data_IF_524755024296
#
_entry.id   IF_524755024296
#
_cell.length_a   1.000
_cell.length_b   1.000
_cell.length_c   1.000
_cell.angle_alpha   90.00
_cell.angle_beta   90.00
_cell.angle_gamma   90.00
#
_symmetry.space_group_name_H-M   'P 1'
#
loop_
_entity.id
_entity.type
_entity.pdbx_description
1 polymer ?
#
# COMPACT_ATOMS: atom_id res chain seq x y z
N UNK A 1 19.80 10.07 3.96
CA UNK A 1 18.75 10.28 3.09
C UNK A 1 18.06 9.01 2.90
N UNK A 2 16.68 8.93 2.98
CA UNK A 2 16.00 7.83 2.49
C UNK A 2 15.51 7.48 1.31
N UNK A 3 15.86 6.70 0.22
CA UNK A 3 15.79 6.54 -1.09
C UNK A 3 14.38 6.44 -1.02
N UNK A 4 14.03 7.18 -2.20
CA UNK A 4 12.81 7.00 -2.86
C UNK A 4 12.59 6.16 -4.20
N UNK A 5 11.21 5.42 -4.41
CA UNK A 5 11.21 4.68 -5.24
C UNK A 5 10.24 5.14 -6.61
N UNK A 6 9.64 5.14 -7.24
CA UNK A 6 8.01 5.33 -7.48
C UNK A 6 8.00 4.22 -8.81
N UNK A 7 7.10 3.87 -8.98
CA UNK A 7 7.00 2.65 -10.20
C UNK A 7 6.17 3.45 -11.34
N UNK A 8 6.67 3.19 -12.40
CA UNK A 8 5.94 3.70 -13.70
C UNK A 8 5.78 3.27 -14.59
N UNK A 9 5.01 2.83 -15.35
CA UNK A 9 5.09 2.35 -16.86
C UNK A 9 6.05 2.80 -17.87
N UNK A 10 6.44 2.73 -18.56
CA UNK A 10 7.18 3.63 -19.58
C UNK A 10 6.39 3.91 -20.41
N UNK A 11 4.88 3.54 -21.21
CA UNK A 11 3.98 3.67 -21.76
C UNK A 11 3.08 5.37 -21.31
N UNK A 12 3.37 5.06 -19.80
CA UNK A 12 2.44 6.41 -19.38
C UNK A 12 3.43 7.57 -18.92
N UNK A 13 3.93 8.17 -19.56
CA UNK A 13 4.93 9.49 -19.13
C UNK A 13 4.06 10.68 -18.86
N UNK A 14 2.84 10.41 -18.84
CA UNK A 14 2.35 11.83 -18.02
C UNK A 14 2.18 11.53 -17.15
N UNK A 15 1.96 10.42 -15.95
CA UNK A 15 2.10 10.26 -14.90
C UNK A 15 3.35 10.40 -14.24
N UNK A 16 4.33 10.32 -14.94
CA UNK A 16 5.87 10.09 -14.63
C UNK A 16 6.43 11.45 -14.51
N UNK A 17 5.61 12.44 -15.40
CA UNK A 17 5.96 13.75 -14.79
C UNK A 17 5.23 14.64 -13.81
N UNK A 18 4.19 13.51 -13.91
CA UNK A 18 3.33 14.67 -12.68
C UNK A 18 4.03 13.96 -11.57
N UNK A 19 4.60 13.01 -11.12
CA UNK A 19 5.56 12.24 -9.88
C UNK A 19 6.66 13.04 -10.04
N UNK A 20 7.56 13.47 -11.28
CA UNK A 20 8.74 14.53 -10.78
C UNK A 20 8.50 15.71 -10.63
N UNK A 21 7.14 16.47 -10.92
CA UNK A 21 7.19 17.31 -10.53
C UNK A 21 6.13 17.49 -9.55
N UNK A 22 5.61 16.92 -8.56
CA UNK A 22 5.84 16.74 -7.47
C UNK A 22 7.26 16.77 -6.19
N UNK A 23 8.46 16.13 -6.48
CA UNK A 23 9.40 15.66 -6.14
C UNK A 23 10.35 16.89 -6.37
N UNK A 24 10.33 17.84 -7.37
CA UNK A 24 10.63 18.70 -7.58
C UNK A 24 10.27 19.85 -6.86
N UNK A 25 9.20 19.86 -6.88
CA UNK A 25 8.56 21.06 -5.70
C UNK A 25 8.86 20.62 -4.09
N UNK A 26 9.17 19.72 -3.87
CA UNK A 26 9.31 19.39 -2.58
C UNK A 26 11.64 19.30 -2.41
N UNK A 27 11.83 19.89 -3.30
CA UNK A 27 13.93 19.53 -3.29
C UNK A 27 14.08 17.88 -2.84
N UNK A 28 13.04 16.93 -3.55
CA UNK A 28 12.78 15.22 -3.11
C UNK A 28 13.71 14.96 -4.11
N UNK A 29 14.41 13.78 -3.90
CA UNK A 29 15.08 13.16 -5.46
C UNK A 29 14.28 11.79 -5.21
N UNK A 30 14.10 11.03 -6.36
CA UNK A 30 13.76 9.76 -6.38
C UNK A 30 14.06 9.05 -7.98
N UNK A 31 14.30 7.73 -7.16
CA UNK A 31 14.89 7.08 -8.63
C UNK A 31 13.93 5.87 -8.93
N UNK A 32 13.19 6.22 -10.59
CA UNK A 32 11.89 5.74 -10.95
C UNK A 32 12.25 3.85 -11.37
N UNK A 33 11.23 3.28 -11.13
CA UNK A 33 11.14 1.37 -11.32
C UNK A 33 10.75 1.41 -12.41
N UNK A 34 10.81 1.02 -13.60
CA UNK A 34 10.35 0.49 -14.94
C UNK A 34 9.09 -0.60 -14.48
N UNK A 35 7.77 0.04 -14.56
CA UNK A 35 7.18 -0.94 -13.79
C UNK A 35 6.85 -2.26 -15.10
N UNK A 36 6.17 -3.45 -14.44
CA UNK A 36 6.19 -4.52 -15.46
C UNK A 36 5.12 -4.39 -16.29
N UNK A 37 4.81 -4.22 -17.63
CA UNK A 37 3.85 -3.96 -18.68
C UNK A 37 2.78 -5.55 -18.55
N UNK A 38 2.01 -5.53 -18.03
CA UNK A 38 0.64 -6.55 -18.01
C UNK A 38 0.41 -6.80 -19.71
N UNK A 39 0.85 -6.38 -20.40
CA UNK A 39 0.84 -6.47 -22.17
C UNK A 39 2.27 -7.36 -22.41
N UNK A 40 3.46 -7.43 -21.93
CA UNK A 40 4.40 -8.55 -21.98
C UNK A 40 4.74 -9.09 -21.19
N UNK A 41 3.48 -9.68 -20.20
CA UNK A 41 3.57 -10.32 -18.72
C UNK A 41 3.55 -11.92 -19.26
N UNK A 42 3.96 -12.82 -18.93
CA UNK A 42 4.05 -13.94 -18.47
C UNK A 42 4.23 -14.47 -17.33
N UNK A 43 2.66 -14.74 -16.79
CA UNK A 43 2.87 -14.95 -15.15
C UNK A 43 4.05 -15.47 -14.68
N UNK A 44 5.32 -15.49 -13.73
CA UNK A 44 6.32 -16.12 -13.20
C UNK A 44 5.75 -17.47 -12.58
N UNK A 45 6.81 -17.68 -12.51
CA UNK A 45 6.61 -19.46 -11.54
C UNK A 45 5.91 -19.32 -10.38
N UNK A 46 6.75 -17.85 -9.65
CA UNK A 46 6.12 -18.20 -7.89
C UNK A 46 4.64 -17.93 -8.22
N UNK A 47 4.12 -17.18 -9.20
CA UNK A 47 2.57 -16.90 -9.00
C UNK A 47 1.97 -18.04 -9.28
N UNK A 48 1.29 -18.56 -8.15
CA UNK A 48 0.44 -20.42 -7.92
C UNK A 48 -0.77 -19.39 -7.81
N UNK A 49 -2.06 -20.16 -8.70
CA UNK A 49 -3.13 -19.87 -8.77
C UNK A 49 -3.34 -20.64 -7.24
N UNK A 50 -4.69 -20.15 -6.34
CA UNK A 50 -4.76 -20.49 -5.32
C UNK A 50 -5.55 -22.09 -5.62
N UNK A 51 -5.80 -23.03 -4.34
CA UNK A 51 -5.96 -23.59 -4.31
C UNK A 51 -7.57 -23.43 -3.57
N UNK A 52 -8.63 -24.12 -3.93
CA UNK A 52 -9.97 -24.03 -3.83
C UNK A 52 -10.25 -23.20 -2.06
N UNK A 53 -9.17 -23.68 -1.14
CA UNK A 53 -9.38 -22.53 -0.02
C UNK A 53 -8.68 -21.41 0.10
N UNK A 54 -8.15 -20.62 -0.66
CA UNK A 54 -6.97 -19.88 -1.02
C UNK A 54 -7.63 -18.82 -1.96
N UNK A 55 -7.09 -17.41 -1.78
CA UNK A 55 -7.66 -16.94 -2.97
C UNK A 55 -7.35 -17.13 -4.40
N UNK A 56 -8.57 -17.14 -5.58
CA UNK A 56 -8.56 -17.57 -6.38
C UNK A 56 -7.93 -16.31 -7.02
N UNK A 57 -7.68 -16.84 -8.74
CA UNK A 57 -6.68 -15.91 -10.09
C UNK A 57 -6.71 -14.89 -9.50
N UNK A 58 -5.59 -14.31 -9.74
CA UNK A 58 -5.32 -12.72 -9.87
C UNK A 58 -5.50 -12.41 -11.74
N UNK A 59 -5.78 -11.17 -12.04
CA UNK A 59 -5.52 -10.97 -13.66
C UNK A 59 -4.32 -10.53 -13.88
N UNK A 60 -3.92 -10.51 -14.70
CA UNK A 60 -2.51 -10.13 -15.31
C UNK A 60 -1.68 -8.73 -14.99
N UNK A 61 -3.29 -7.78 -14.95
CA UNK A 61 -2.46 -6.46 -14.35
C UNK A 61 -2.30 -6.21 -13.24
N UNK A 62 -2.70 -7.73 -12.33
CA UNK A 62 -2.68 -7.55 -10.72
C UNK A 62 -1.33 -8.51 -10.80
N UNK A 63 -0.75 -9.05 -11.56
CA UNK A 63 0.43 -10.09 -11.65
C UNK A 63 1.38 -9.01 -11.62
N UNK A 64 1.24 -8.03 -12.84
CA UNK A 64 2.23 -7.10 -13.33
C UNK A 64 2.72 -5.95 -12.26
N UNK A 65 1.31 -5.46 -11.77
CA UNK A 65 1.65 -4.58 -10.43
C UNK A 65 2.37 -5.06 -8.93
N UNK A 66 2.13 -6.67 -8.91
CA UNK A 66 2.75 -7.53 -8.00
C UNK A 66 4.05 -7.60 -8.10
N UNK A 67 4.88 -8.00 -9.57
CA UNK A 67 6.07 -8.04 -10.03
C UNK A 67 7.11 -6.82 -9.82
N UNK A 68 5.92 -5.44 -10.24
CA UNK A 68 6.64 -4.14 -10.39
C UNK A 68 6.84 -4.03 -8.79
N UNK A 69 5.78 -4.01 -7.96
CA UNK A 69 6.44 -4.18 -6.55
C UNK A 69 7.94 -5.09 -6.26
N UNK A 70 7.77 -6.09 -6.56
CA UNK A 70 8.69 -6.95 -6.15
C UNK A 70 10.48 -6.55 -6.26
N UNK A 71 10.48 -5.87 -7.73
CA UNK A 71 11.53 -5.22 -8.49
C UNK A 71 11.87 -4.02 -7.24
N UNK A 72 10.80 -3.20 -6.86
CA UNK A 72 11.21 -1.96 -5.66
C UNK A 72 11.37 -2.67 -4.25
N UNK A 73 11.00 -4.32 -3.98
CA UNK A 73 11.48 -4.78 -2.96
C UNK A 73 12.94 -5.30 -2.75
N UNK A 74 13.29 -5.97 -4.27
CA UNK A 74 14.96 -6.17 -4.23
C UNK A 74 15.82 -5.41 -4.39
N UNK A 75 15.42 -3.46 -5.19
CA UNK A 75 16.18 -2.85 -4.88
C UNK A 75 16.47 -2.24 -3.20
N UNK A 76 15.18 -2.12 -2.44
CA UNK A 76 15.66 -2.13 -1.12
C UNK A 76 16.54 -3.22 -0.26
N UNK A 77 16.48 -4.09 -0.51
CA UNK A 77 16.94 -5.65 -0.09
C UNK A 77 18.71 -5.27 -0.29
N UNK A 78 18.83 -5.11 -1.80
CA UNK A 78 19.70 -5.36 -1.62
C UNK A 78 21.02 -4.37 -2.13
N UNK A 79 20.29 -2.80 -1.84
CA UNK A 79 20.67 -1.76 -1.58
C UNK A 79 21.57 -1.04 0.07
N UNK A 80 22.13 0.12 -0.08
CA UNK A 80 22.79 0.28 0.99
C UNK A 80 22.31 0.86 2.15
N UNK A 81 21.12 1.36 1.95
CA UNK A 81 20.33 2.28 3.20
C UNK A 81 19.73 1.39 4.04
N UNK A 82 19.30 1.35 5.10
CA UNK A 82 18.39 0.74 6.15
C UNK A 82 17.01 0.57 5.64
N UNK A 83 16.69 1.25 4.75
CA UNK A 83 14.65 1.35 4.14
C UNK A 83 15.10 1.88 3.05
N UNK A 84 14.15 2.18 2.51
CA UNK A 84 13.41 2.79 1.07
C UNK A 84 12.16 3.23 0.98
N UNK A 85 11.74 3.96 0.54
CA UNK A 85 10.14 4.43 0.20
C UNK A 85 10.08 4.15 -1.32
N UNK A 86 8.74 3.33 -1.26
CA UNK A 86 8.12 3.19 -2.64
C UNK A 86 6.66 3.80 -2.73
N UNK A 87 6.63 3.93 -3.70
CA UNK A 87 5.23 5.38 -4.73
C UNK A 87 5.06 4.44 -5.88
N UNK A 88 3.55 4.45 -5.49
CA UNK A 88 2.87 4.31 -6.91
C UNK A 88 2.72 5.68 -7.74
N UNK A 89 2.35 5.76 -8.84
CA UNK A 89 2.33 6.89 -10.12
C UNK A 89 1.56 7.67 -9.80
N UNK A 90 0.32 7.25 -9.25
CA UNK A 90 -0.82 7.78 -9.04
C UNK A 90 -0.91 8.60 -7.36
N UNK A 91 0.06 8.53 -6.78
CA UNK A 91 0.21 8.94 -5.19
C UNK A 91 0.31 10.60 -5.34
N UNK A 92 -0.47 10.80 -4.49
CA UNK A 92 -0.24 12.52 -4.54
C UNK A 92 0.33 12.73 -3.13
N UNK A 93 1.46 13.24 -3.11
CA UNK A 93 2.29 13.80 -1.71
C UNK A 93 1.66 15.06 -1.50
N UNK A 94 1.80 14.99 0.36
CA UNK A 94 1.26 16.35 0.77
C UNK A 94 2.81 16.66 1.17
N UNK A 95 2.68 18.20 1.15
CA UNK A 95 4.06 19.26 0.90
C UNK A 95 5.15 18.96 2.39
N UNK A 96 4.44 18.13 3.16
CA UNK A 96 5.21 17.63 4.30
C UNK A 96 5.91 16.18 3.78
N UNK A 97 5.93 15.97 3.04
CA UNK A 97 6.18 14.33 2.47
C UNK A 97 7.81 14.32 3.11
N UNK A 98 8.75 15.21 2.59
CA UNK A 98 10.44 15.65 2.35
C UNK A 98 10.19 15.80 3.85
N UNK A 99 10.03 16.19 4.45
CA UNK A 99 10.59 16.72 5.66
C UNK A 99 9.91 15.42 6.56
N UNK A 100 9.04 14.62 6.52
CA UNK A 100 8.11 13.64 7.13
C UNK A 100 9.38 12.45 6.67
N UNK A 101 9.86 12.55 5.74
CA UNK A 101 11.60 11.27 5.40
C UNK A 101 12.50 11.87 6.22
N UNK A 102 12.69 12.77 6.33
CA UNK A 102 13.61 13.08 7.26
C UNK A 102 13.79 12.64 8.56
N UNK A 103 12.04 12.95 9.28
CA UNK A 103 11.72 12.36 11.11
C UNK A 103 12.06 11.20 10.33
N UNK A 104 11.61 10.22 9.87
CA UNK A 104 11.25 8.88 9.56
C UNK A 104 13.05 8.03 8.98
N UNK A 105 13.73 8.84 9.14
CA UNK A 105 15.29 8.81 8.65
C UNK A 105 15.58 8.40 10.18
N UNK A 106 15.60 9.34 11.97
CA UNK A 106 15.37 9.58 12.56
C UNK A 106 15.41 8.48 13.72
N UNK A 107 13.49 7.30 13.10
CA UNK A 107 13.50 6.67 14.00
C UNK A 107 14.82 5.59 14.50
N UNK A 108 14.68 4.90 15.87
CA UNK A 108 15.58 3.82 16.32
C UNK A 108 14.72 2.72 16.27
N UNK A 109 13.36 2.75 16.32
CA UNK A 109 12.54 1.53 16.40
C UNK A 109 12.33 0.83 15.69
N UNK A 110 12.60 -0.16 15.57
CA UNK A 110 12.40 -1.57 14.49
C UNK A 110 10.58 -1.46 14.09
N UNK A 111 10.72 -1.54 12.41
CA UNK A 111 9.37 -2.08 11.53
C UNK A 111 9.90 -2.98 11.03
N UNK A 112 9.05 -3.24 9.77
CA UNK A 112 9.08 -4.02 8.40
C UNK A 112 8.40 -2.98 7.46
N UNK A 113 7.35 -2.58 7.43
CA UNK A 113 6.31 -1.51 7.14
C UNK A 113 6.16 -0.58 8.07
N UNK A 114 6.35 1.04 7.15
CA UNK A 114 5.51 1.66 7.70
C UNK A 114 4.58 2.61 6.44
N UNK A 115 3.09 2.55 6.70
CA UNK A 115 1.99 2.76 5.84
C UNK A 115 2.34 4.51 5.57
N UNK A 116 2.69 4.87 4.81
CA UNK A 116 2.68 6.51 4.29
C UNK A 116 1.29 7.42 4.01
N UNK A 117 0.69 6.63 2.94
CA UNK A 117 -0.86 6.97 2.71
C UNK A 117 -1.78 6.25 2.99
N UNK A 118 -3.23 6.83 3.15
CA UNK A 118 -4.06 6.70 3.29
C UNK A 118 -5.29 6.45 2.31
N UNK A 119 -6.20 5.20 3.06
CA UNK A 119 -6.92 4.70 2.64
C UNK A 119 -8.45 5.30 2.67
N UNK A 120 -9.70 5.40 2.24
CA UNK A 120 -10.97 5.82 2.21
C UNK A 120 -11.39 4.51 2.76
N UNK A 121 -11.14 3.97 3.99
CA UNK A 121 -11.24 2.71 5.02
C UNK A 121 -11.52 3.29 6.47
N UNK A 122 -12.75 2.65 7.37
CA UNK A 122 -12.33 2.54 8.83
C UNK A 122 -11.89 1.21 9.39
N UNK A 123 -11.04 2.21 9.90
CA UNK A 123 -9.96 0.59 10.16
C UNK A 123 -9.26 0.36 11.95
N UNK A 124 -8.82 -0.24 11.87
CA UNK A 124 -8.30 -0.90 13.32
C UNK A 124 -6.74 -0.43 13.67
N UNK A 125 -6.82 0.76 14.40
CA UNK A 125 -5.19 1.00 14.65
C UNK A 125 -5.01 0.55 16.18
N UNK A 126 -3.96 0.00 16.33
CA UNK A 126 -3.16 0.02 17.95
C UNK A 126 -2.82 1.38 18.58
N UNK A 127 -2.78 1.91 20.02
CA UNK A 127 -2.27 2.40 20.76
C UNK A 127 -1.18 3.87 19.80
N UNK A 128 -1.10 4.95 19.94
CA UNK A 128 -0.27 5.59 19.30
C UNK A 128 0.94 5.81 20.30
N UNK A 129 2.17 5.72 19.14
CA UNK A 129 3.54 5.37 19.12
C UNK A 129 3.86 6.80 19.01
N UNK A 130 4.78 7.27 19.61
CA UNK A 130 5.46 8.61 19.48
C UNK A 130 6.99 8.55 19.40
N UNK A 131 7.68 8.51 18.29
CA UNK A 131 8.82 8.17 18.20
C UNK A 131 9.32 9.78 17.40
N UNK A 132 10.26 10.28 17.76
CA UNK A 132 11.45 11.51 16.83
C UNK A 132 10.56 12.25 16.36
N UNK A 133 9.42 12.62 16.53
CA UNK A 133 8.12 13.61 16.71
C UNK A 133 7.12 13.30 15.21
N UNK A 134 7.44 12.09 15.54
CA UNK A 134 6.08 11.28 14.33
C UNK A 134 5.30 10.53 15.15
N UNK A 135 4.04 10.24 14.58
CA UNK A 135 2.98 9.64 15.67
C UNK A 135 3.00 8.25 14.75
N UNK A 136 2.89 7.27 15.31
CA UNK A 136 2.57 6.03 14.55
C UNK A 136 1.36 4.87 14.94
N UNK A 137 0.84 4.36 14.45
CA UNK A 137 0.23 3.73 15.29
C UNK A 137 0.27 1.68 14.16
N UNK A 138 0.30 0.36 15.13
CA UNK A 138 0.03 -0.83 14.69
C UNK A 138 -1.15 -1.01 14.01
N UNK A 139 -1.12 -1.10 12.74
CA UNK A 139 -2.43 -1.92 11.85
C UNK A 139 -2.71 -3.48 12.69
N UNK A 140 -4.11 -3.44 12.82
CA UNK A 140 -4.63 -4.35 12.95
C UNK A 140 -5.34 -5.29 11.94
N UNK A 141 -5.69 -4.81 10.80
CA UNK A 141 -6.41 -5.44 9.80
C UNK A 141 -5.80 -5.50 8.44
N UNK A 142 -6.31 -5.98 7.63
CA UNK A 142 -5.26 -5.56 5.96
C UNK A 142 -6.24 -4.09 6.16
N UNK A 143 -5.25 -3.72 4.55
CA UNK A 143 -5.35 -1.75 4.77
C UNK A 143 -4.89 -2.22 2.71
N UNK A 144 -6.30 -1.32 2.33
CA UNK A 144 -5.80 -1.72 1.00
C UNK A 144 -5.05 -0.03 0.44
N UNK A 145 -4.56 -0.17 -0.47
CA UNK A 145 -3.78 0.86 -1.31
C UNK A 145 -2.16 0.54 -0.81
N UNK A 146 -1.12 0.31 -1.86
CA UNK A 146 -0.19 0.26 -1.84
C UNK A 146 0.79 1.81 -2.35
N UNK A 147 0.04 2.73 -2.68
CA UNK A 147 0.36 3.76 -3.28
C UNK A 147 1.22 4.55 -2.84
N UNK A 148 1.81 4.31 -1.16
CA UNK A 148 2.90 5.31 -0.69
C UNK A 148 3.58 4.32 0.67
N UNK A 149 4.62 3.33 0.92
CA UNK A 149 5.06 2.75 2.22
C UNK A 149 6.57 2.99 2.09
N UNK A 150 6.81 3.26 3.37
CA UNK A 150 8.31 2.88 3.96
C UNK A 150 8.24 1.37 3.95
N UNK A 151 9.68 1.00 3.52
CA UNK A 151 10.07 -0.50 3.36
C UNK A 151 11.24 -0.73 4.01
N UNK A 152 11.32 -1.43 5.40
CA UNK A 152 12.80 -1.85 6.15
C UNK A 152 13.23 -2.87 5.24
N UNK A 153 15.17 -2.65 5.33
CA UNK A 153 15.81 -4.07 4.35
C UNK A 153 15.25 -5.20 5.05
N UNK A 154 14.97 -5.47 6.37
CA UNK A 154 14.44 -6.93 6.58
C UNK A 154 12.83 -6.88 6.21
N UNK A 155 12.13 -5.92 6.18
CA UNK A 155 10.78 -6.24 5.63
C UNK A 155 10.65 -6.55 4.50
N UNK A 156 11.49 -5.83 3.26
CA UNK A 156 11.46 -6.47 1.96
C UNK A 156 12.35 -7.63 1.76
N UNK A 157 13.58 -7.92 2.80
CA UNK A 157 13.81 -9.53 2.74
C UNK A 157 12.56 -10.47 3.34
N UNK A 158 12.25 -10.13 4.05
CA UNK A 158 10.42 -11.00 4.29
C UNK A 158 9.56 -11.07 3.59
N UNK A 159 9.51 -10.05 2.54
CA UNK A 159 8.46 -10.01 1.51
C UNK A 159 8.82 -10.94 0.20
N UNK A 160 10.47 -10.39 -0.02
CA UNK A 160 10.61 -11.33 -1.15
C UNK A 160 10.66 -13.24 -1.04
N UNK A 161 11.14 -13.30 0.61
CA UNK A 161 10.90 -14.85 0.81
C UNK A 161 9.54 -15.06 0.90
N UNK A 162 8.82 -14.63 1.56
CA UNK A 162 7.10 -15.17 1.11
C UNK A 162 6.69 -14.90 -0.19
N UNK A 163 7.43 -14.33 -1.08
CA UNK A 163 7.13 -13.90 -2.86
C UNK A 163 7.30 -15.17 -3.60
N UNK A 164 8.50 -16.14 -3.16
CA UNK A 164 8.53 -17.71 -3.59
C UNK A 164 7.21 -18.03 -3.67
N UNK A 165 6.62 -18.04 -3.57
CA UNK A 165 5.17 -18.56 -3.90
C UNK A 165 3.85 -17.45 -3.42
N UNK A 166 3.17 -17.00 -4.77
CA UNK A 166 1.83 -15.84 -4.05
C UNK A 166 0.89 -16.29 -5.10
N UNK A 167 -0.18 -15.58 -4.40
CA UNK A 167 -1.49 -15.39 -5.30
C UNK A 167 -2.42 -14.40 -4.51
N UNK A 168 -1.62 -13.93 -3.62
CA UNK A 168 -2.31 -12.43 -2.95
C UNK A 168 -2.55 -11.24 -3.66
N UNK A 169 -3.17 -10.27 -3.51
CA UNK A 169 -3.42 -9.12 -4.12
C UNK A 169 -2.56 -8.49 -3.44
N UNK A 170 -1.20 -7.71 -3.87
CA UNK A 170 -0.77 -6.45 -3.76
C UNK A 170 -0.50 -5.95 -2.30
N UNK A 171 -2.12 -5.18 -2.05
CA UNK A 171 -2.58 -5.15 -0.19
C UNK A 171 -2.19 -6.02 0.59
N UNK A 172 -2.73 -6.99 0.14
CA UNK A 172 -3.29 -7.58 0.74
C UNK A 172 -2.45 -8.59 1.27
N UNK A 173 -1.11 -8.95 0.16
CA UNK A 173 0.12 -9.62 0.42
C UNK A 173 1.18 -8.72 1.46
N UNK A 174 1.12 -6.97 1.22
CA UNK A 174 1.78 -6.04 2.22
C UNK A 174 1.17 -6.23 4.13
N UNK A 175 -0.43 -5.95 3.40
CA UNK A 175 -0.66 -5.12 4.97
C UNK A 175 -1.74 -6.02 5.71
N UNK A 176 -1.52 -7.34 4.88
CA UNK A 176 -2.39 -7.79 6.65
C UNK A 176 -1.40 -8.21 7.35
N UNK A 177 -2.67 -8.04 8.56
CA UNK A 177 -0.87 -8.25 10.01
C UNK A 177 -0.67 -9.76 9.58
N UNK A 178 0.30 -10.37 10.56
CA UNK A 178 1.09 -11.43 10.59
C UNK A 178 2.14 -11.27 12.18
N UNK A 179 2.29 -12.34 12.30
CA UNK A 179 3.40 -12.08 13.77
C UNK A 179 4.55 -12.00 13.53
N UNK A 180 4.76 -12.54 12.13
CA UNK A 180 6.20 -12.60 11.72
C UNK A 180 6.56 -11.07 11.15
N UNK A 181 5.83 -10.05 11.47
CA UNK A 181 5.59 -8.22 10.62
C UNK A 181 5.20 -7.72 11.52
N UNK A 182 6.58 -6.63 11.53
CA UNK A 182 5.54 -5.00 12.06
C UNK A 182 5.08 -4.00 11.38
N UNK A 183 4.17 -4.04 10.90
CA UNK A 183 3.42 -3.15 10.33
C UNK A 183 3.03 -1.77 11.17
N UNK A 184 3.26 -0.68 10.44
CA UNK A 184 3.17 0.85 11.22
C UNK A 184 1.86 1.67 10.14
N UNK A 185 1.26 2.09 10.45
CA UNK A 185 0.71 3.26 9.92
C UNK A 185 1.42 5.17 10.61
N UNK A 186 1.57 5.65 9.64
CA UNK A 186 2.06 7.27 9.70
C UNK A 186 0.92 7.92 10.34
N UNK A 187 0.80 8.80 11.03
CA UNK A 187 -0.08 9.36 11.52
C UNK A 187 0.58 11.20 11.42
N UNK A 188 -0.13 12.42 10.86
CA UNK A 188 -1.02 12.22 9.32
C UNK A 188 -0.64 11.50 8.59
N UNK A 189 -1.19 11.06 7.50
CA UNK A 189 -0.46 10.08 6.20
C UNK A 189 -0.18 11.28 5.92
N UNK A 190 1.04 11.28 4.70
CA UNK A 190 1.66 12.62 3.62
C UNK A 190 1.34 11.59 2.49
N UNK A 191 0.95 11.10 2.05
CA UNK A 191 0.43 10.85 0.72
C UNK A 191 -0.87 10.15 1.00
N UNK A 192 -1.86 9.94 -0.45
CA UNK A 192 -2.74 9.43 -0.80
C UNK A 192 -2.52 8.59 -2.35
N UNK A 193 -4.07 7.91 -2.31
CA UNK A 193 -4.13 7.60 -3.73
C UNK A 193 -5.10 8.59 -4.10
N UNK A 194 -5.09 9.40 -6.09
CA UNK A 194 -5.58 9.95 -5.91
C UNK A 194 -7.18 9.93 -6.35
N UNK A 195 -7.70 8.14 -6.42
CA UNK A 195 -9.00 8.22 -6.36
C UNK A 195 -9.91 8.02 -4.82
N UNK A 196 -8.79 8.11 -3.64
CA UNK A 196 -9.92 8.39 -2.78
C UNK A 196 -10.13 10.01 -1.71
N UNK A 197 -9.65 10.71 -2.65
CA UNK A 197 -9.99 12.10 -2.40
C UNK A 197 -10.89 12.49 -3.79
N UNK A 198 -11.32 13.98 -3.58
CA UNK A 198 -12.18 14.94 -3.88
C UNK A 198 -11.34 16.49 -3.85
N UNK A 199 -11.29 16.91 -5.26
CA UNK A 199 -11.13 18.36 -4.62
C UNK A 199 -12.37 18.94 -4.04
N UNK A 200 -11.88 20.61 -4.03
CA UNK A 200 -12.72 21.60 -2.51
C UNK A 200 -14.18 21.13 -3.64
N UNK A 201 -13.82 21.01 -5.09
CA UNK A 201 -15.74 21.53 -5.56
C UNK A 201 -16.36 19.75 -5.50
N UNK A 202 -16.04 18.53 -5.19
CA UNK A 202 -16.44 17.60 -4.78
C UNK A 202 -16.23 16.85 -6.03
N UNK A 203 -15.55 17.37 -6.79
CA UNK A 203 -15.07 16.28 -8.30
C UNK A 203 -14.06 15.12 -8.04
N UNK A 204 -13.87 14.67 -8.90
CA UNK A 204 -12.57 13.90 -9.02
C UNK A 204 -11.49 14.51 -9.56
N UNK A 205 -10.73 15.07 -8.75
CA UNK A 205 -9.11 15.45 -8.64
C UNK A 205 -8.87 15.19 -10.48
N UNK A 206 -8.77 16.40 -10.89
CA UNK A 206 -7.96 16.25 -12.31
C UNK A 206 -7.23 15.77 -12.53
N UNK A 207 -6.16 15.99 -11.46
CA UNK A 207 -5.06 15.71 -11.31
C UNK A 207 -4.25 14.01 -11.69
N UNK A 208 -5.16 13.48 -11.49
CA UNK A 208 -5.70 12.14 -11.64
C UNK A 208 -6.04 11.27 -13.22
N UNK A 209 -5.32 11.44 -13.91
CA UNK A 209 -5.20 10.32 -15.29
C UNK A 209 -5.80 8.89 -14.18
N UNK A 210 -6.86 8.42 -15.22
CA UNK A 210 -7.60 7.36 -14.58
C UNK A 210 -6.70 5.73 -14.64
N UNK A 211 -6.97 5.44 -13.61
CA UNK A 211 -6.21 3.60 -13.21
C UNK A 211 -6.42 2.81 -14.46
N UNK A 212 -5.26 2.52 -15.15
CA UNK A 212 -5.25 1.86 -16.34
C UNK A 212 -6.19 0.74 -15.93
N UNK A 213 -6.06 -0.01 -14.54
CA UNK A 213 -7.19 -1.05 -14.38
C UNK A 213 -8.64 -0.94 -14.51
N UNK A 214 -9.30 0.31 -14.81
CA UNK A 214 -10.97 0.64 -15.00
C UNK A 214 -10.88 0.91 -16.50
N UNK A 215 -9.70 1.20 -17.17
CA UNK A 215 -9.86 1.51 -18.95
C UNK A 215 -9.92 0.69 -19.57
N UNK A 216 -8.89 -0.49 -19.52
CA UNK A 216 -8.52 -1.64 -20.38
C UNK A 216 -9.29 -2.92 -20.41
N UNK A 217 -10.83 -3.04 -20.74
CA UNK A 217 -11.65 -3.56 -21.22
C UNK A 217 -10.63 -5.11 -21.29
N UNK A 218 -9.80 -4.64 -22.06
CA UNK A 218 -9.05 -6.20 -22.60
C UNK A 218 -8.09 -6.97 -21.63
N UNK A 219 -7.48 -6.56 -20.85
CA UNK A 219 -6.66 -6.87 -19.73
C UNK A 219 -8.21 -7.58 -18.53
N UNK A 220 -8.85 -6.83 -18.73
CA UNK A 220 -9.59 -7.02 -17.29
C UNK A 220 -10.58 -8.94 -17.95
N UNK A 221 -9.84 -9.42 -18.14
CA UNK A 221 -10.79 -11.14 -18.24
C UNK A 221 -11.54 -10.74 -16.78
N UNK A 222 -12.75 -11.00 -17.04
CA UNK A 222 -14.00 -10.88 -15.74
C UNK A 222 -13.19 -12.02 -14.71
N UNK A 223 -12.89 -11.11 -13.67
CA UNK A 223 -12.32 -11.82 -12.42
C UNK A 223 -13.14 -12.99 -11.96
N UNK A 224 -12.68 -14.32 -12.22
CA UNK A 224 -13.23 -15.38 -11.79
C UNK A 224 -12.94 -15.38 -10.25
N UNK A 225 -14.32 -15.64 -9.25
CA UNK A 225 -14.67 -15.23 -8.28
C UNK A 225 -14.61 -16.33 -7.55
N UNK A 226 -14.07 -17.29 -8.22
CA UNK A 226 -13.86 -18.73 -7.34
C UNK A 226 -15.12 -19.78 -7.47
N UNK A 227 -14.87 -20.49 -6.81
CA UNK A 227 -15.65 -21.74 -6.81
C UNK A 227 -16.48 -21.65 -5.34
N UNK A 228 -18.00 -22.33 -5.34
CA UNK A 228 -19.18 -21.19 -4.44
C UNK A 228 -18.43 -21.73 -3.36
N UNK A 229 -17.61 -22.96 -2.79
CA UNK A 229 -17.45 -23.59 -1.63
C UNK A 229 -16.57 -22.43 -1.11
N UNK A 230 -15.63 -21.92 -2.09
CA UNK A 230 -14.33 -20.78 -1.28
C UNK A 230 -15.50 -19.94 -0.67
N UNK A 231 -16.37 -19.34 -1.78
CA UNK A 231 -16.97 -17.78 -1.79
C UNK A 231 -17.64 -17.88 -0.10
N UNK A 232 -18.36 -18.96 -0.05
CA UNK A 232 -18.91 -19.23 1.65
C UNK A 232 -18.36 -19.31 2.55
N UNK A 233 -16.75 -19.77 2.39
CA UNK A 233 -16.11 -19.89 3.39
C UNK A 233 -15.44 -18.66 3.47
N UNK A 234 -15.18 -17.67 2.60
CA UNK A 234 -14.56 -16.28 2.61
C UNK A 234 -15.50 -15.59 3.62
N UNK A 235 -16.95 -15.73 3.43
CA UNK A 235 -17.67 -15.04 3.81
C UNK A 235 -18.10 -15.61 5.22
N UNK A 236 -18.30 -16.86 5.64
CA UNK A 236 -18.26 -16.84 6.72
C UNK A 236 -16.80 -16.52 7.68
N UNK A 237 -15.86 -16.57 7.17
CA UNK A 237 -14.54 -15.79 7.71
C UNK A 237 -14.95 -14.52 7.47
N UNK A 238 -15.47 -13.93 6.95
CA UNK A 238 -15.75 -12.56 7.29
C UNK A 238 -16.73 -12.24 8.18
N UNK A 239 -17.27 -12.69 8.81
CA UNK A 239 -18.50 -12.03 9.30
C UNK A 239 -18.30 -12.73 10.77
N UNK A 240 -17.38 -13.90 11.03
CA UNK A 240 -16.73 -14.63 12.01
C UNK A 240 -15.81 -13.41 12.89
N UNK A 241 -14.98 -12.65 12.05
CA UNK A 241 -14.16 -11.89 12.04
C UNK A 241 -14.96 -10.32 12.75
N UNK A 242 -15.77 -9.81 11.73
CA UNK A 242 -16.53 -8.91 11.93
C UNK A 242 -17.82 -9.16 13.32
N UNK A 243 -17.92 -10.01 13.56
CA UNK A 243 -18.47 -10.23 14.93
C UNK A 243 -17.91 -10.34 16.05
N UNK A 244 -16.22 -11.09 16.01
CA UNK A 244 -15.54 -11.08 17.17
C UNK A 244 -14.62 -9.59 17.28
N UNK A 245 -14.89 -8.57 16.06
CA UNK A 245 -14.45 -7.52 16.37
C UNK A 245 -15.39 -6.48 17.57
N UNK A 246 -16.59 -6.69 16.85
CA UNK A 246 -17.92 -6.43 17.18
C UNK A 246 -18.03 -6.51 18.71
N UNK A 247 -18.04 -7.61 19.20
CA UNK A 247 -18.26 -8.43 20.43
C UNK A 247 -17.29 -7.61 21.85
N UNK A 248 -16.33 -7.54 21.00
CA UNK A 248 -15.16 -7.84 22.27
C UNK A 248 -13.74 -6.77 21.65
N UNK A 249 -13.03 -7.55 20.73
CA UNK A 249 -11.77 -6.93 20.21
C UNK A 249 -12.13 -5.25 20.35
N UNK A 250 -13.14 -4.26 19.33
CA UNK A 250 -13.43 -3.17 19.24
C UNK A 250 -13.54 -2.30 20.63
N UNK A 251 -14.08 -3.24 21.69
CA UNK A 251 -14.06 -2.17 23.27
C UNK A 251 -12.62 -2.37 23.81
N UNK A 252 -11.93 -3.61 24.07
CA UNK A 252 -11.07 -3.74 24.38
C UNK A 252 -9.72 -2.78 23.45
N UNK A 253 -9.95 -2.99 22.35
CA UNK A 253 -8.85 -1.91 21.35
C UNK A 253 -9.22 -0.51 21.38
N UNK A 254 -9.97 0.34 22.25
CA UNK A 254 -10.36 1.08 22.67
C UNK A 254 -9.93 1.89 24.22
N UNK A 255 -10.10 1.01 24.89
CA UNK A 255 -9.60 1.01 26.29
C UNK A 255 -8.26 0.85 26.43
N UNK A 256 -7.71 0.42 25.56
CA UNK A 256 -6.20 0.79 25.15
C UNK A 256 -5.39 1.62 24.80
N UNK A 257 -6.19 2.94 24.14
CA UNK A 257 -5.81 3.98 23.38
C UNK A 257 -5.70 3.48 22.17
N UNK A 258 -6.17 2.97 21.52
CA UNK A 258 -6.39 2.24 20.23
C UNK A 258 -7.56 3.71 19.05
N UNK A 259 -7.28 3.50 18.05
CA UNK A 259 -8.24 3.99 17.09
C UNK A 259 -8.75 3.17 16.40
N UNK A 260 -10.05 3.51 16.17
CA UNK A 260 -11.27 2.73 15.25
C UNK A 260 -11.37 3.56 14.19
N UNK A 261 -11.15 4.24 12.75
CA UNK A 261 -11.09 5.41 12.33
C UNK A 261 -10.54 5.13 10.83
N UNK A 262 -10.94 5.96 10.34
CA UNK A 262 -9.82 6.42 8.61
C UNK A 262 -8.96 7.01 9.84
N UNK A 263 -7.12 6.83 8.70
CA UNK A 263 -6.51 7.53 9.01
C UNK A 263 -6.14 9.29 8.84
N UNK A 264 -6.01 9.64 9.62
CA UNK A 264 -5.72 11.19 9.55
C UNK A 264 -5.08 11.68 8.44
N UNK A 265 -5.47 12.54 7.44
CA UNK A 265 -4.19 12.92 6.17
C UNK A 265 -3.58 14.26 6.54
N UNK A 266 -2.68 15.00 6.19
CA UNK A 266 -2.06 16.02 6.15
C UNK A 266 -3.29 16.87 5.81
N UNK A 267 -2.97 18.12 6.10
CA UNK A 267 -4.23 18.96 5.44
C UNK A 267 -4.33 19.33 4.30
N UNK A 268 -3.22 19.52 3.72
CA UNK A 268 -3.16 20.09 2.25
C UNK A 268 -3.82 18.98 1.19
N UNK A 269 -3.94 17.60 1.52
CA UNK A 269 -3.98 16.25 1.51
C UNK A 269 -6.14 16.27 0.74
N UNK A 270 -6.65 17.49 1.68
CA UNK A 270 -8.04 17.04 1.14
C UNK A 270 -8.54 16.40 2.14
N UNK A 271 -9.90 15.80 1.50
CA UNK A 271 -10.77 15.15 2.55
C UNK A 271 -10.88 13.25 1.97
N UNK A 272 -10.86 12.57 2.29
CA UNK A 272 -11.71 11.26 2.29
C UNK A 272 -12.72 11.74 1.31
N UNK A 273 -12.94 10.61 0.26
CA UNK A 273 -14.27 10.90 -0.39
C UNK A 273 -15.46 10.11 0.23
#
# INVERSE_FOLDING_TARGET
MIPVYYINLDRVPERRTFMEGQFSAQGCTATRIPAVDAFDLTPPKEYAPASWLERWSLSISEIACFESHRIAWRAIRDGSAPCGVILEDDAILSAEFSTTLERLAKITRPFDVIKLDGANQVLRFGPEIETGGIRLRTIHQCVTSAAAYLLSKEGAAKLEARASRYCDHLDDFIFTPRDDRMLLQLEPTVAVQGMFIRDEAGNRSEKIVESERTSDTRINLSADRGPVKYRLLKELRRNGRKLKWKLWADRQLRARGGLIGRPPMADDLGTYR
#
